data_IF_751523960543
#
_entry.id   IF_751523960543
#
_cell.length_a   1.000
_cell.length_b   1.000
_cell.length_c   1.000
_cell.angle_alpha   90.00
_cell.angle_beta   90.00
_cell.angle_gamma   90.00
#
_symmetry.space_group_name_H-M   'P 1'
#
loop_
_entity.id
_entity.type
_entity.pdbx_description
1 polymer ?
#
# COMPACT_ATOMS: atom_id res chain seq x y z
N UNK A 1 -32.29 29.75 -3.51
CA UNK A 1 -31.94 29.19 -4.59
C UNK A 1 -31.25 27.67 -4.28
N UNK A 2 -31.40 26.32 -5.11
CA UNK A 2 -31.16 25.39 -5.01
C UNK A 2 -29.70 25.48 -5.39
N UNK A 3 -28.94 26.28 -6.14
CA UNK A 3 -27.89 26.44 -6.08
C UNK A 3 -26.90 26.71 -5.40
N UNK A 4 -27.08 27.33 -4.27
CA UNK A 4 -26.39 27.79 -2.98
C UNK A 4 -26.04 25.93 -2.20
N UNK A 5 -26.64 25.19 -2.24
CA UNK A 5 -26.04 23.99 -1.91
C UNK A 5 -24.69 23.69 -2.66
N UNK A 6 -24.85 23.59 -3.75
CA UNK A 6 -23.45 23.20 -4.40
C UNK A 6 -22.52 24.03 -4.63
N UNK A 7 -23.13 25.61 -4.63
CA UNK A 7 -21.62 26.38 -4.05
C UNK A 7 -21.19 26.42 -3.00
N UNK A 8 -21.73 25.82 -1.89
CA UNK A 8 -21.00 25.97 -0.48
C UNK A 8 -20.16 24.64 -0.35
N UNK A 9 -21.02 23.52 -1.07
CA UNK A 9 -20.38 22.12 -1.38
C UNK A 9 -18.77 22.54 -2.76
N UNK A 10 -18.97 23.16 -2.86
CA UNK A 10 -17.54 23.44 -3.69
C UNK A 10 -16.90 24.36 -3.30
N UNK A 11 -17.13 25.02 -2.41
CA UNK A 11 -16.40 26.06 -1.65
C UNK A 11 -15.34 25.27 -0.63
N UNK A 12 -16.60 24.25 0.05
CA UNK A 12 -15.65 23.40 0.81
C UNK A 12 -14.96 22.97 0.21
N UNK A 13 -14.83 22.11 -0.90
CA UNK A 13 -13.46 21.11 -1.60
C UNK A 13 -12.70 22.71 -1.73
N UNK A 14 -12.83 23.36 -2.18
CA UNK A 14 -11.14 24.37 -2.45
C UNK A 14 -10.92 24.78 -0.91
N UNK A 15 -11.73 25.23 0.23
CA UNK A 15 -11.46 25.24 1.80
C UNK A 15 -10.63 23.95 1.94
N UNK A 16 -10.63 22.76 1.69
CA UNK A 16 -10.21 21.54 1.96
C UNK A 16 -8.76 21.30 1.24
N UNK A 17 -8.92 21.61 -0.38
CA UNK A 17 -7.49 21.68 -0.67
C UNK A 17 -6.55 22.54 -0.40
N UNK A 18 -6.78 23.79 0.39
CA UNK A 18 -5.73 24.68 0.85
C UNK A 18 -5.48 24.38 2.29
N UNK A 19 -5.91 23.12 2.94
CA UNK A 19 -5.91 22.50 4.08
C UNK A 19 -6.60 23.12 5.02
N UNK A 20 -7.64 24.03 4.83
CA UNK A 20 -8.54 24.87 5.54
C UNK A 20 -10.03 23.69 6.00
N UNK A 21 -9.30 22.48 6.64
CA UNK A 21 -10.23 21.85 7.20
C UNK A 21 -11.78 22.10 8.02
N UNK A 22 -11.05 23.18 9.02
CA UNK A 22 -12.68 23.47 9.64
C UNK A 22 -13.78 24.54 9.09
N UNK A 23 -12.68 25.53 7.94
CA UNK A 23 -13.58 25.91 7.10
C UNK A 23 -14.49 25.39 6.31
N UNK A 24 -13.74 24.48 5.48
CA UNK A 24 -14.42 23.34 4.78
C UNK A 24 -15.47 22.41 4.95
N UNK A 25 -15.30 21.78 6.10
CA UNK A 25 -16.54 21.39 7.34
C UNK A 25 -17.69 22.23 7.66
N UNK A 26 -17.00 23.57 8.14
CA UNK A 26 -18.33 24.31 8.07
C UNK A 26 -18.91 24.71 6.73
N UNK A 27 -18.60 24.91 5.46
CA UNK A 27 -18.75 24.91 4.34
C UNK A 27 -20.03 23.33 3.99
N UNK A 28 -19.54 22.95 4.04
CA UNK A 28 -20.11 21.17 3.73
C UNK A 28 -21.73 21.48 4.86
N UNK A 29 -21.37 21.51 6.16
CA UNK A 29 -22.48 22.02 6.95
C UNK A 29 -23.62 22.78 6.39
N UNK A 30 -23.52 24.05 5.86
CA UNK A 30 -24.06 24.90 5.18
C UNK A 30 -24.91 24.33 4.19
N UNK A 31 -23.77 23.84 3.62
CA UNK A 31 -24.31 23.05 1.92
C UNK A 31 -25.75 21.78 2.33
N UNK A 32 -25.50 21.18 3.48
CA UNK A 32 -26.11 19.95 3.96
C UNK A 32 -27.43 20.69 4.98
N UNK A 33 -27.63 21.85 5.50
CA UNK A 33 -28.41 22.93 6.05
C UNK A 33 -29.63 23.30 4.64
N UNK A 34 -29.29 23.36 3.66
CA UNK A 34 -29.77 23.90 2.52
C UNK A 34 -30.09 22.80 2.08
N UNK A 35 -29.78 21.47 1.53
CA UNK A 35 -29.89 20.20 0.79
C UNK A 35 -29.64 18.82 1.69
N UNK A 36 -30.31 18.88 2.88
CA UNK A 36 -29.78 17.29 3.90
C UNK A 36 -30.20 16.40 3.34
N UNK A 37 -30.59 16.22 1.73
CA UNK A 37 -30.09 14.49 0.98
C UNK A 37 -29.31 14.56 -0.17
N UNK A 38 -28.12 15.76 0.03
CA UNK A 38 -26.58 15.94 -0.64
C UNK A 38 -25.72 15.08 -0.16
N UNK A 39 -25.85 13.64 -1.02
CA UNK A 39 -24.75 12.41 -0.74
C UNK A 39 -23.55 13.04 -0.72
N UNK A 40 -23.16 13.67 -1.44
CA UNK A 40 -21.78 14.30 -2.48
C UNK A 40 -20.82 14.82 -1.52
N UNK A 41 -21.77 15.84 -0.70
CA UNK A 41 -21.53 16.82 0.77
C UNK A 41 -21.17 16.05 1.93
N UNK A 42 -21.84 15.11 2.57
CA UNK A 42 -21.81 14.07 3.10
C UNK A 42 -20.38 13.46 3.10
N UNK A 43 -19.89 12.83 2.09
CA UNK A 43 -18.93 11.99 1.30
C UNK A 43 -17.83 12.86 1.07
N UNK A 44 -17.80 14.28 0.70
CA UNK A 44 -17.14 15.24 0.94
C UNK A 44 -16.33 15.79 2.53
N UNK A 45 -17.31 15.76 3.18
CA UNK A 45 -17.20 16.08 5.00
C UNK A 45 -16.39 15.27 4.89
N UNK A 46 -17.01 13.78 4.87
CA UNK A 46 -16.04 12.71 5.08
C UNK A 46 -14.55 12.58 4.82
N UNK A 47 -14.16 12.88 3.86
CA UNK A 47 -12.81 13.15 3.44
C UNK A 47 -12.26 14.24 4.52
N UNK A 48 -12.56 15.78 4.51
CA UNK A 48 -12.27 16.18 5.56
C UNK A 48 -12.26 15.91 7.15
N UNK A 49 -12.76 15.86 7.64
CA UNK A 49 -13.02 15.05 8.98
C UNK A 49 -11.17 13.62 8.97
N UNK A 50 -11.55 12.82 8.22
CA UNK A 50 -10.62 12.15 7.80
C UNK A 50 -9.21 12.93 8.12
N UNK A 51 -9.10 13.90 7.26
CA UNK A 51 -7.93 14.26 7.34
C UNK A 51 -7.72 15.50 8.46
N UNK A 52 -8.80 15.85 9.14
CA UNK A 52 -8.67 16.49 10.33
C UNK A 52 -7.94 15.28 11.70
N UNK A 53 -7.92 13.84 11.14
CA UNK A 53 -7.60 12.55 11.98
C UNK A 53 -9.21 12.30 12.91
N UNK A 54 -10.56 12.55 12.77
CA UNK A 54 -11.80 12.58 13.04
C UNK A 54 -12.21 11.14 12.44
N UNK A 55 -11.98 9.98 12.80
CA UNK A 55 -12.12 8.91 12.03
C UNK A 55 -13.74 8.84 12.20
N UNK A 56 -14.34 8.75 13.51
CA UNK A 56 -15.36 7.93 13.88
C UNK A 56 -16.35 8.80 13.15
N UNK A 57 -16.24 10.15 13.36
CA UNK A 57 -17.02 11.38 12.73
C UNK A 57 -16.99 10.84 10.89
N UNK A 58 -15.85 10.84 10.25
CA UNK A 58 -15.80 10.36 8.67
C UNK A 58 -16.43 9.29 8.40
N UNK A 59 -16.53 8.13 9.29
CA UNK A 59 -17.31 6.68 9.35
C UNK A 59 -18.71 7.44 9.44
N UNK A 60 -19.59 8.10 10.04
CA UNK A 60 -20.73 8.25 10.16
C UNK A 60 -21.07 9.49 9.33
N UNK A 61 -20.30 10.25 8.49
CA UNK A 61 -20.83 10.97 7.22
C UNK A 61 -20.53 10.48 5.52
N UNK A 62 -19.72 9.27 5.85
CA UNK A 62 -19.82 8.52 4.80
C UNK A 62 -21.24 7.38 5.02
N UNK A 63 -21.44 7.06 6.29
CA UNK A 63 -22.85 6.46 6.04
C UNK A 63 -24.21 7.36 5.94
N UNK A 64 -24.07 8.31 6.19
CA UNK A 64 -25.29 8.87 5.76
C UNK A 64 -25.18 9.38 4.38
N UNK A 65 -24.28 9.71 3.13
CA UNK A 65 -23.80 9.56 2.18
C UNK A 65 -24.86 8.00 1.60
N UNK A 66 -24.08 7.35 2.47
CA UNK A 66 -24.50 5.89 1.78
C UNK A 66 -25.98 5.67 1.88
N UNK A 67 -26.55 6.17 3.12
CA UNK A 67 -28.01 5.95 3.36
C UNK A 67 -28.90 6.73 2.32
N UNK A 68 -28.53 7.64 1.89
CA UNK A 68 -28.84 8.52 0.70
C UNK A 68 -29.04 8.44 -0.52
N UNK A 69 -27.64 7.63 -1.09
CA UNK A 69 -27.18 6.82 -2.60
C UNK A 69 -26.30 5.50 -2.23
N UNK A 70 -27.07 4.58 -1.41
CA UNK A 70 -26.37 3.46 -1.38
C UNK A 70 -25.66 2.62 -2.43
N UNK A 71 -25.43 2.93 -3.65
CA UNK A 71 -24.43 2.82 -4.68
C UNK A 71 -23.78 3.77 -4.94
N UNK A 72 -22.83 4.67 -3.84
CA UNK A 72 -22.10 5.66 -4.23
C UNK A 72 -20.78 4.84 -3.93
N UNK A 73 -19.75 4.44 -5.25
CA UNK A 73 -18.97 3.98 -5.00
C UNK A 73 -17.60 4.62 -4.26
N UNK A 74 -17.52 5.50 -4.49
CA UNK A 74 -16.50 6.60 -3.79
C UNK A 74 -16.65 6.79 -2.35
N UNK A 75 -18.06 6.48 -2.02
CA UNK A 75 -18.09 6.98 -0.24
C UNK A 75 -17.77 5.55 0.47
N UNK A 76 -18.25 4.21 -0.60
CA UNK A 76 -17.98 2.74 -0.10
C UNK A 76 -16.59 3.03 0.02
N UNK A 77 -15.83 2.96 -1.16
CA UNK A 77 -14.43 2.63 -1.15
C UNK A 77 -13.68 3.93 0.20
N UNK A 78 -14.17 4.99 0.14
CA UNK A 78 -13.68 5.87 1.33
C UNK A 78 -13.83 5.41 2.66
N UNK A 79 -15.32 4.94 2.98
CA UNK A 79 -15.46 4.20 3.97
C UNK A 79 -14.33 2.71 4.68
N UNK A 80 -14.03 2.11 3.19
CA UNK A 80 -13.88 1.02 3.74
C UNK A 80 -11.63 1.03 4.28
N UNK A 81 -11.71 2.19 3.76
CA UNK A 81 -9.84 2.66 4.26
C UNK A 81 -10.45 2.95 5.61
N UNK A 82 -11.60 3.86 6.42
CA UNK A 82 -11.30 4.25 7.60
C UNK A 82 -12.07 3.02 8.52
N UNK A 83 -12.72 1.79 7.92
CA UNK A 83 -12.86 0.57 8.65
C UNK A 83 -11.55 -0.27 8.91
N UNK A 84 -11.09 -0.04 7.73
CA UNK A 84 -9.47 -0.99 8.28
C UNK A 84 -8.40 -0.26 9.17
N UNK A 85 -8.68 1.17 9.35
CA UNK A 85 -7.62 1.88 9.94
C UNK A 85 -8.32 1.81 11.72
N UNK A 86 -9.71 0.99 11.86
CA UNK A 86 -10.06 0.81 13.20
C UNK A 86 -10.31 -0.33 13.36
N UNK A 87 -9.48 -1.03 12.77
CA UNK A 87 -9.56 -2.80 12.90
C UNK A 87 -10.54 -3.24 13.11
N UNK A 88 -11.87 -2.57 11.74
CA UNK A 88 -12.99 -3.28 11.57
C UNK A 88 -12.55 -4.14 10.16
N UNK A 89 -12.20 -5.37 9.85
CA UNK A 89 -11.40 -5.68 9.37
C UNK A 89 -12.54 -6.21 8.29
N UNK A 90 -13.71 -7.12 8.68
CA UNK A 90 -14.47 -7.39 7.85
C UNK A 90 -14.90 -6.67 7.30
N UNK A 91 -15.85 -5.15 7.58
CA UNK A 91 -16.79 -4.51 6.91
C UNK A 91 -15.66 -3.66 6.51
N UNK A 92 -14.42 -3.47 6.78
CA UNK A 92 -13.50 -2.79 6.00
C UNK A 92 -13.77 -3.19 4.46
N UNK A 93 -12.96 -4.49 4.59
CA UNK A 93 -12.56 -5.38 3.44
C UNK A 93 -14.06 -5.60 2.67
N UNK A 94 -15.28 -5.74 2.69
CA UNK A 94 -16.82 -6.02 2.17
C UNK A 94 -16.49 -4.01 1.51
N UNK A 95 -17.04 -3.42 1.81
CA UNK A 95 -16.69 -2.28 1.62
C UNK A 95 -15.33 -1.88 0.52
N UNK A 96 -14.64 -2.27 0.60
CA UNK A 96 -13.11 -2.35 -0.62
C UNK A 96 -13.45 -3.16 -1.78
N UNK A 97 -14.86 -3.87 -2.03
CA UNK A 97 -15.17 -4.41 -3.25
C UNK A 97 -15.20 -3.42 -3.98
N UNK A 98 -16.41 -2.39 -3.86
CA UNK A 98 -16.57 -1.44 -4.04
C UNK A 98 -15.86 -0.37 -5.33
N UNK A 99 -14.34 -0.70 -4.56
CA UNK A 99 -13.12 -0.30 -5.32
C UNK A 99 -13.78 -0.23 -7.30
N UNK A 100 -14.14 -1.57 -7.41
CA UNK A 100 -14.44 -1.73 -8.93
C UNK A 100 -15.02 -1.53 -9.77
N UNK A 101 -16.36 -0.48 -8.62
CA UNK A 101 -17.42 0.58 -9.32
C UNK A 101 -17.04 1.81 -9.27
N UNK A 102 -15.99 2.19 -8.51
CA UNK A 102 -15.44 3.79 -9.17
C UNK A 102 -15.36 4.10 -10.28
N UNK A 103 -15.15 5.18 -10.61
CA UNK A 103 -14.97 5.83 -12.28
C UNK A 103 -13.57 5.40 -12.81
N UNK A 104 -12.43 5.78 -11.59
CA UNK A 104 -10.99 5.18 -11.49
C UNK A 104 -11.28 4.01 -12.27
N UNK A 105 -11.44 3.04 -11.45
CA UNK A 105 -11.24 1.24 -11.49
C UNK A 105 -12.09 0.89 -12.41
N UNK A 106 -13.13 1.19 -13.04
CA UNK A 106 -14.20 0.32 -14.05
C UNK A 106 -13.65 0.03 -14.93
N UNK A 107 -12.61 1.23 -15.65
CA UNK A 107 -11.90 0.55 -17.20
C UNK A 107 -10.46 -0.55 -16.51
N UNK A 108 -10.16 -0.53 -15.53
CA UNK A 108 -8.91 -1.38 -14.79
C UNK A 108 -8.98 -2.67 -14.52
N UNK A 109 -10.15 -2.90 -14.28
CA UNK A 109 -10.97 -4.25 -13.99
C UNK A 109 -10.57 -5.15 -15.55
N UNK A 110 -9.79 -6.07 -15.03
CA UNK A 110 -9.91 -7.93 -15.98
C UNK A 110 -10.77 -8.24 -16.25
N UNK A 111 -11.22 -8.57 -17.66
CA UNK A 111 -12.64 -9.08 -17.37
C UNK A 111 -12.16 -10.29 -18.00
N UNK A 112 -12.48 -11.45 -17.84
CA UNK A 112 -12.44 -13.18 -17.83
C UNK A 112 -13.73 -13.84 -18.38
N UNK A 113 -13.98 -14.96 -19.29
CA UNK A 113 -14.71 -15.18 -19.72
C UNK A 113 -14.92 -16.40 -17.98
N UNK A 114 -13.96 -16.97 -18.16
CA UNK A 114 -14.04 -17.50 -16.43
C UNK A 114 -14.40 -16.79 -15.21
N UNK A 115 -15.19 -17.45 -14.40
CA UNK A 115 -15.88 -16.93 -12.99
C UNK A 115 -14.70 -16.49 -12.09
N UNK A 116 -15.30 -15.43 -11.22
CA UNK A 116 -14.65 -15.02 -10.03
C UNK A 116 -14.71 -15.84 -9.36
N UNK A 117 -13.70 -16.12 -8.37
CA UNK A 117 -14.01 -17.21 -7.00
C UNK A 117 -14.01 -16.24 -5.95
N UNK A 118 -15.56 -17.41 -5.44
CA UNK A 118 -16.25 -16.19 -4.51
C UNK A 118 -15.79 -17.12 -3.04
N UNK A 119 -14.67 -17.28 -3.00
CA UNK A 119 -14.46 -18.33 -1.67
C UNK A 119 -14.59 -18.75 -0.83
N UNK A 120 -15.72 -19.91 -1.50
CA UNK A 120 -16.77 -20.94 -0.90
C UNK A 120 -16.55 -22.17 -2.01
N UNK A 121 -16.47 -22.00 -2.99
CA UNK A 121 -16.31 -23.03 -4.04
C UNK A 121 -14.62 -23.96 -3.83
N UNK A 122 -14.91 -25.31 -3.61
CA UNK A 122 -13.80 -26.10 -3.96
C UNK A 122 -12.58 -25.68 -4.84
N UNK A 123 -11.62 -25.34 -4.69
CA UNK A 123 -10.58 -25.21 -5.20
C UNK A 123 -9.71 -26.83 -5.55
N UNK A 124 -9.85 -27.75 -4.82
CA UNK A 124 -9.08 -29.07 -4.94
C UNK A 124 -9.09 -29.62 -6.21
N UNK A 125 -8.17 -29.53 -7.31
CA UNK A 125 -7.98 -30.27 -8.55
C UNK A 125 -8.22 -28.96 -9.66
N UNK A 126 -8.43 -28.00 -9.01
CA UNK A 126 -8.78 -26.69 -9.87
C UNK A 126 -7.77 -25.53 -9.88
N UNK A 127 -7.52 -25.17 -11.27
CA UNK A 127 -6.22 -23.95 -11.47
C UNK A 127 -6.95 -22.64 -11.06
N UNK A 128 -6.66 -21.46 -10.38
CA UNK A 128 -6.79 -20.35 -10.02
C UNK A 128 -5.75 -19.38 -10.50
N UNK A 129 -5.85 -18.35 -11.28
CA UNK A 129 -5.57 -16.93 -11.82
C UNK A 129 -5.76 -15.75 -10.64
N UNK A 130 -4.36 -15.47 -9.89
CA UNK A 130 -4.27 -14.56 -9.20
C UNK A 130 -3.82 -13.17 -9.86
N UNK A 131 -4.17 -12.01 -10.13
CA UNK A 131 -3.90 -11.32 -10.45
C UNK A 131 -3.58 -9.72 -9.96
N UNK A 132 -2.34 -8.98 -10.05
CA UNK A 132 -2.28 -7.79 -9.43
C UNK A 132 -3.27 -6.81 -10.03
N UNK A 133 -3.83 -5.58 -9.32
CA UNK A 133 -4.47 -4.72 -9.97
C UNK A 133 -4.13 -3.42 -9.19
N UNK A 134 -3.17 -3.02 -8.55
CA UNK A 134 -2.40 -2.33 -8.06
C UNK A 134 -0.74 -1.99 -8.25
N UNK A 135 -0.12 -0.76 -7.37
CA UNK A 135 1.33 -0.88 -6.97
C UNK A 135 2.07 -2.08 -6.84
N UNK A 136 3.09 -1.77 -7.04
CA UNK A 136 4.54 -2.83 -6.48
C UNK A 136 4.17 -3.15 -4.71
N UNK A 137 4.25 -2.08 -4.41
CA UNK A 137 4.09 -2.26 -2.33
C UNK A 137 2.94 -3.13 -2.16
N UNK A 138 1.66 -2.92 -2.79
CA UNK A 138 0.41 -3.60 -2.21
C UNK A 138 0.27 -5.15 -2.91
N UNK A 139 1.29 -5.17 -4.24
CA UNK A 139 1.21 -6.64 -4.14
C UNK A 139 2.07 -7.64 -3.41
N UNK A 140 3.23 -6.56 -3.21
CA UNK A 140 5.00 -7.39 -2.04
C UNK A 140 3.27 -7.51 -0.72
N UNK A 141 2.41 -6.40 -0.26
CA UNK A 141 1.73 -7.12 0.83
C UNK A 141 0.57 -8.09 0.68
N UNK A 142 0.11 -8.36 -0.61
CA UNK A 142 -1.04 -9.30 -0.40
C UNK A 142 -0.65 -10.73 -0.81
N UNK A 143 0.88 -10.70 -1.28
CA UNK A 143 1.40 -11.90 -1.72
C UNK A 143 1.60 -12.96 -0.18
N UNK A 144 1.58 -12.28 0.89
CA UNK A 144 2.60 -12.76 2.58
C UNK A 144 0.53 -13.68 2.44
N UNK A 145 -0.32 -13.63 1.85
CA UNK A 145 -1.19 -14.26 2.16
C UNK A 145 -1.27 -15.38 1.02
N UNK A 146 -0.23 -15.52 0.29
CA UNK A 146 -0.54 -16.67 -1.15
C UNK A 146 -0.58 -18.13 -0.36
N UNK A 147 0.12 -18.67 0.66
CA UNK A 147 0.13 -19.36 1.49
C UNK A 147 -1.50 -19.84 1.89
N UNK A 148 -2.61 -19.22 2.50
CA UNK A 148 -3.68 -19.66 2.63
C UNK A 148 -4.26 -20.42 1.19
N UNK A 149 -3.86 -19.39 -0.06
CA UNK A 149 -4.68 -19.68 -1.41
C UNK A 149 -4.07 -21.21 -1.58
N UNK A 150 -2.90 -21.67 -1.25
CA UNK A 150 -2.13 -22.37 -1.58
C UNK A 150 -2.85 -23.72 -0.89
N UNK A 151 -3.09 -23.82 0.13
CA UNK A 151 -3.87 -24.74 0.98
C UNK A 151 -5.28 -24.90 0.45
N UNK A 152 -5.32 -24.62 -0.17
CA UNK A 152 -6.83 -24.74 -1.18
C UNK A 152 -6.91 -25.48 -2.72
N UNK A 153 -5.68 -25.61 -3.16
CA UNK A 153 -5.27 -25.59 -4.50
C UNK A 153 -3.72 -25.89 -5.04
N UNK A 154 -3.49 -27.32 -5.65
CA UNK A 154 -2.19 -27.31 -5.93
C UNK A 154 -1.52 -26.13 -7.45
N UNK A 155 -2.51 -25.63 -7.81
CA UNK A 155 -2.38 -24.89 -9.99
C UNK A 155 -3.02 -23.46 -9.37
N UNK A 156 -1.83 -22.70 -8.71
CA UNK A 156 -1.73 -21.30 -8.98
C UNK A 156 -1.24 -20.61 -9.47
N UNK A 157 -1.23 -19.81 -10.97
CA UNK A 157 -0.79 -18.48 -11.14
C UNK A 157 -1.22 -16.95 -11.02
N UNK A 158 0.35 -16.76 -10.87
CA UNK A 158 -0.10 -14.97 -9.86
C UNK A 158 0.90 -13.89 -11.32
N UNK A 159 -0.19 -13.45 -11.77
CA UNK A 159 0.10 -12.44 -13.08
C UNK A 159 0.73 -11.01 -11.82
N UNK A 160 1.76 -10.58 -11.86
CA UNK A 160 2.20 -9.16 -11.33
C UNK A 160 3.36 -8.52 -12.00
N UNK A 161 3.52 -7.22 -11.33
CA UNK A 161 4.38 -6.62 -12.08
C UNK A 161 5.71 -7.53 -12.44
N UNK A 162 6.09 -7.09 -13.95
CA UNK A 162 7.39 -7.91 -14.29
C UNK A 162 8.83 -7.88 -13.21
N UNK A 163 8.91 -6.70 -12.56
CA UNK A 163 10.30 -6.57 -11.49
C UNK A 163 10.29 -7.19 -10.49
N UNK A 164 8.99 -7.78 -10.36
CA UNK A 164 8.37 -8.21 -8.78
C UNK A 164 8.71 -10.47 -9.10
N UNK A 165 8.81 -11.10 -10.73
CA UNK A 165 8.80 -11.58 -10.79
C UNK A 165 9.58 -13.09 -10.33
N UNK A 166 11.38 -12.08 -10.44
CA UNK A 166 12.24 -13.12 -9.79
C UNK A 166 11.85 -13.10 -8.75
N UNK A 167 11.75 -12.02 -7.54
CA UNK A 167 11.86 -12.48 -5.85
C UNK A 167 10.43 -12.91 -5.32
N UNK A 168 9.18 -12.96 -6.15
CA UNK A 168 7.79 -14.32 -6.25
C UNK A 168 8.27 -15.51 -6.49
N UNK A 169 8.80 -15.70 -7.36
CA UNK A 169 9.40 -17.10 -8.32
C UNK A 169 10.22 -17.67 -6.90
N UNK A 170 11.34 -17.02 -6.61
CA UNK A 170 12.43 -17.47 -5.33
C UNK A 170 11.31 -17.41 -4.24
N UNK A 171 10.51 -17.22 -3.95
CA UNK A 171 9.96 -16.90 -2.79
C UNK A 171 8.28 -18.20 -2.82
N UNK A 172 7.54 -18.27 -3.60
CA UNK A 172 6.91 -19.07 -3.81
C UNK A 172 6.74 -20.29 -5.16
N UNK A 173 8.06 -21.18 -4.79
CA UNK A 173 8.32 -21.86 -6.11
C UNK A 173 6.99 -23.10 -6.29
N UNK A 174 5.98 -23.06 -5.68
CA UNK A 174 5.06 -23.66 -6.07
C UNK A 174 3.64 -22.63 -6.65
N UNK A 175 4.19 -21.90 -7.01
CA UNK A 175 3.24 -20.86 -7.51
C UNK A 175 3.90 -20.72 -8.73
N UNK A 176 3.18 -20.46 -10.00
CA UNK A 176 3.58 -19.65 -11.49
C UNK A 176 3.48 -18.82 -11.54
N UNK A 177 4.76 -17.94 -11.39
CA UNK A 177 4.34 -16.46 -11.31
C UNK A 177 5.45 -15.65 -12.49
N UNK A 178 3.69 -15.04 -13.31
CA UNK A 178 4.34 -14.24 -14.36
C UNK A 178 4.23 -12.78 -14.63
N UNK A 179 4.48 -12.15 -15.65
CA UNK A 179 4.79 -10.89 -15.82
C UNK A 179 2.94 -10.56 -16.10
N UNK A 180 2.51 -9.30 -16.04
CA UNK A 180 1.26 -9.44 -16.29
C UNK A 180 1.15 -9.11 -18.28
N UNK A 181 0.14 -9.78 -18.89
CA UNK A 181 0.12 -9.50 -20.11
C UNK A 181 -2.02 -9.47 -20.16
N UNK A 182 -1.99 -8.42 -20.45
CA UNK A 182 -3.65 -7.81 -20.79
C UNK A 182 -4.43 -8.20 -22.13
N UNK A 183 -3.91 -8.80 -23.06
CA UNK A 183 -3.67 -8.60 -24.37
C UNK A 183 -5.06 -9.68 -24.73
N UNK A 184 -5.36 -10.48 -24.48
CA UNK A 184 -5.96 -11.60 -24.51
C UNK A 184 -6.70 -12.56 -23.57
N UNK A 185 -7.31 -11.01 -22.54
CA UNK A 185 -7.61 -12.01 -20.81
C UNK A 185 -9.36 -12.73 -21.30
N UNK A 186 -10.05 -12.07 -22.31
CA UNK A 186 -11.42 -12.69 -22.56
C UNK A 186 -10.93 -14.08 -23.21
N UNK A 187 -9.82 -14.28 -24.08
CA UNK A 187 -10.19 -15.51 -24.11
C UNK A 187 -9.23 -16.62 -23.55
N UNK A 188 -8.85 -16.22 -22.07
CA UNK A 188 -8.37 -17.09 -21.79
C UNK A 188 -9.18 -18.32 -20.81
N UNK A 189 -8.07 -19.60 -21.49
CA UNK A 189 -9.02 -20.64 -20.58
C UNK A 189 -8.17 -21.58 -20.05
N UNK A 190 -6.97 -21.20 -19.36
CA UNK A 190 -5.29 -21.79 -18.74
C UNK A 190 -5.68 -22.16 -17.64
N UNK A 191 -7.31 -21.33 -16.47
CA UNK A 191 -7.74 -21.80 -15.63
C UNK A 191 -9.04 -21.34 -15.20
N UNK A 192 -9.23 -21.98 -14.21
CA UNK A 192 -11.26 -22.57 -13.83
C UNK A 192 -11.57 -21.09 -13.32
N UNK A 193 -10.80 -20.38 -11.95
CA UNK A 193 -11.18 -19.54 -11.54
C UNK A 193 -9.84 -18.20 -11.71
N UNK A 194 -10.65 -17.11 -11.47
CA UNK A 194 -9.37 -16.36 -11.47
C UNK A 194 -9.92 -15.25 -10.06
N UNK A 195 -9.53 -14.28 -9.47
CA UNK A 195 -9.47 -13.45 -8.45
C UNK A 195 -8.16 -12.22 -8.28
N UNK A 196 -8.29 -11.19 -8.43
CA UNK A 196 -7.57 -9.75 -7.86
C UNK A 196 -6.93 -9.94 -6.69
N UNK A 197 -5.96 -10.14 -6.38
CA UNK A 197 -5.11 -9.99 -5.25
C UNK A 197 -5.67 -9.04 -4.13
N UNK A 198 -6.24 -8.39 -4.07
CA UNK A 198 -6.86 -7.25 -3.32
C UNK A 198 -8.41 -8.01 -2.43
N UNK A 199 -8.66 -8.43 -3.33
CA UNK A 199 -10.16 -9.33 -2.84
C UNK A 199 -10.01 -10.71 -2.07
N UNK A 200 -8.33 -11.27 -1.92
CA UNK A 200 -8.06 -12.05 -1.52
C UNK A 200 -8.16 -12.17 0.25
N UNK A 201 -8.07 -11.33 1.05
CA UNK A 201 -8.06 -10.77 2.25
C UNK A 201 -9.62 -10.98 3.02
N UNK A 202 -10.45 -10.39 2.15
CA UNK A 202 -12.28 -10.77 2.66
C UNK A 202 -12.14 -12.30 2.95
N UNK A 203 -11.64 -13.53 2.12
CA UNK A 203 -11.80 -14.78 2.01
C UNK A 203 -11.42 -15.75 3.78
N UNK A 204 -10.06 -14.82 4.04
CA UNK A 204 -9.49 -15.33 4.81
C UNK A 204 -9.07 -14.36 6.25
N UNK A 205 -10.26 -13.89 6.48
CA UNK A 205 -10.00 -12.69 7.94
C UNK A 205 -9.92 -13.97 9.03
N UNK A 206 -10.41 -14.98 9.57
CA UNK A 206 -9.90 -15.45 10.94
C UNK A 206 -8.85 -15.50 11.09
N UNK A 207 -8.01 -16.04 9.75
CA UNK A 207 -6.47 -16.39 9.61
C UNK A 207 -5.54 -15.05 9.83
N UNK A 208 -6.55 -13.97 8.81
CA UNK A 208 -5.78 -13.29 9.73
C UNK A 208 -5.98 -12.09 10.70
N UNK A 209 -7.07 -12.40 11.43
CA UNK A 209 -6.90 -11.97 12.77
C UNK A 209 -6.30 -12.23 14.09
N UNK A 210 -6.29 -14.15 13.78
CA UNK A 210 -5.42 -14.79 14.73
C UNK A 210 -3.76 -14.29 14.46
N UNK A 211 -3.28 -13.89 13.15
CA UNK A 211 -2.07 -13.84 12.93
C UNK A 211 -1.66 -12.45 12.96
N UNK A 212 -0.90 -12.31 14.54
CA UNK A 212 -0.86 -10.64 15.30
C UNK A 212 0.52 -10.51 14.85
N UNK A 213 1.40 -11.26 14.35
CA UNK A 213 2.98 -11.62 14.07
C UNK A 213 2.78 -12.44 12.33
N UNK A 214 3.19 -11.83 11.29
CA UNK A 214 2.83 -12.49 9.73
C UNK A 214 4.84 -12.91 10.15
N UNK A 215 4.62 -13.70 9.99
CA UNK A 215 5.89 -14.61 9.45
C UNK A 215 6.76 -14.30 8.57
N UNK A 216 8.40 -13.93 7.94
CA UNK A 216 8.78 -14.14 6.66
C UNK A 216 8.34 -14.81 5.84
N UNK A 217 8.18 -13.96 4.43
CA UNK A 217 7.23 -14.80 3.26
C UNK A 217 7.91 -14.57 1.97
N UNK A 218 8.96 -13.27 2.13
CA UNK A 218 9.77 -13.19 1.34
C UNK A 218 10.90 -13.97 1.18
N UNK A 219 11.40 -15.10 0.29
CA UNK A 219 12.75 -15.58 0.06
C UNK A 219 13.79 -14.83 -0.33
N UNK A 220 14.73 -13.70 -0.31
CA UNK A 220 15.68 -13.53 -1.55
C UNK A 220 16.86 -14.60 -1.65
N UNK A 221 17.51 -14.57 -2.40
CA UNK A 221 18.56 -15.60 -2.61
C UNK A 221 20.16 -15.36 -1.69
N UNK A 222 20.10 -16.89 -1.27
CA UNK A 222 21.18 -16.88 0.19
C UNK A 222 22.53 -15.94 -0.22
N UNK A 223 22.62 -16.41 -1.93
CA UNK A 223 23.91 -15.81 -2.12
C UNK A 223 24.39 -14.46 -2.44
N UNK A 224 23.26 -13.61 -3.21
CA UNK A 224 22.76 -12.43 -2.77
C UNK A 224 22.87 -11.81 -1.57
N UNK A 225 22.19 -12.50 -0.39
CA UNK A 225 22.16 -11.85 0.73
C UNK A 225 23.66 -12.27 1.60
N UNK A 226 24.40 -13.18 1.36
CA UNK A 226 26.15 -13.07 1.54
C UNK A 226 26.45 -12.09 1.03
N UNK A 227 26.48 -11.50 -0.37
CA UNK A 227 27.28 -10.86 -1.10
C UNK A 227 26.97 -9.14 -0.18
N UNK A 228 25.47 -8.88 -0.34
CA UNK A 228 25.65 -7.85 0.53
C UNK A 228 25.45 -7.55 1.94
N UNK A 229 25.94 -8.82 2.81
CA UNK A 229 26.55 -8.64 4.12
C UNK A 229 27.67 -8.42 3.95
N UNK A 230 28.69 -8.79 3.21
CA UNK A 230 29.96 -8.71 3.02
C UNK A 230 30.03 -7.37 2.45
N UNK A 231 29.61 -6.63 1.70
CA UNK A 231 29.67 -5.35 1.07
C UNK A 231 29.20 -4.72 1.99
N UNK A 232 28.14 -4.19 2.72
CA UNK A 232 28.28 -3.58 4.08
C UNK A 232 29.40 -4.09 5.18
N UNK A 233 29.54 -4.89 5.43
CA UNK A 233 30.78 -5.35 6.40
C UNK A 233 32.24 -4.49 5.89
N UNK A 234 32.04 -4.09 4.74
CA UNK A 234 33.44 -3.14 4.09
C UNK A 234 33.29 -1.81 4.27
N UNK A 235 31.95 -1.46 4.64
CA UNK A 235 32.02 0.21 5.12
C UNK A 235 32.19 0.59 6.39
N UNK A 236 31.97 -0.63 7.50
CA UNK A 236 32.33 -0.46 8.88
C UNK A 236 31.86 -1.28 9.57
N UNK A 237 32.10 -1.09 10.76
CA UNK A 237 31.63 -1.95 11.56
C UNK A 237 29.66 -2.01 12.06
N UNK A 238 28.88 -3.02 11.68
CA UNK A 238 27.78 -2.48 12.16
C UNK A 238 26.99 -2.37 13.84
N UNK A 239 26.23 -2.00 13.97
CA UNK A 239 25.02 -2.20 13.27
C UNK A 239 24.69 -1.60 11.92
N UNK A 240 23.99 -2.49 11.33
CA UNK A 240 23.85 -1.69 9.28
C UNK A 240 22.44 -1.94 9.20
N UNK A 241 21.72 0.03 9.17
CA UNK A 241 20.42 0.66 9.49
C UNK A 241 20.37 0.83 8.03
N UNK A 242 18.94 0.12 7.25
CA UNK A 242 18.42 0.73 5.85
C UNK A 242 17.56 1.86 6.28
N UNK A 243 17.87 2.83 5.54
CA UNK A 243 17.04 4.07 5.50
C UNK A 243 16.30 4.40 4.09
N UNK A 244 14.52 4.87 4.29
CA UNK A 244 14.47 5.27 3.18
C UNK A 244 13.16 6.18 3.43
N UNK A 245 13.56 7.96 3.28
CA UNK A 245 13.15 8.80 4.39
C UNK A 245 11.71 9.44 3.09
N UNK A 246 11.28 9.48 1.42
CA UNK A 246 10.47 9.36 0.59
C UNK A 246 9.96 8.56 -0.30
N UNK A 247 8.68 8.48 -0.85
CA UNK A 247 8.46 7.74 -1.65
C UNK A 247 8.61 8.42 -3.40
N UNK A 248 8.20 7.58 -4.36
CA UNK A 248 8.08 8.27 -5.37
C UNK A 248 6.86 9.08 -6.02
N UNK A 249 5.71 8.68 -5.24
CA UNK A 249 4.76 9.14 -5.44
C UNK A 249 4.54 10.56 -4.07
N UNK A 250 5.12 11.57 -4.82
CA UNK A 250 5.07 12.55 -4.09
C UNK A 250 3.82 13.52 -4.74
N UNK A 251 2.54 13.14 -4.12
CA UNK A 251 1.14 13.95 -4.40
C UNK A 251 1.16 15.26 -3.40
N UNK A 252 0.50 15.86 -3.29
CA UNK A 252 -0.07 17.08 -2.72
C UNK A 252 -0.23 16.41 -1.19
N UNK A 253 -1.32 15.34 -1.91
CA UNK A 253 -2.22 14.62 -0.77
C UNK A 253 -1.55 13.80 -0.05
N UNK A 254 0.07 13.62 -0.45
CA UNK A 254 0.87 12.66 0.47
C UNK A 254 1.95 13.31 0.94
N UNK A 255 2.31 14.11 0.49
CA UNK A 255 3.27 15.17 1.06
C UNK A 255 3.49 15.28 2.78
N UNK A 256 2.30 15.52 2.95
CA UNK A 256 2.15 15.08 4.50
C UNK A 256 2.62 14.26 4.81
N UNK A 257 2.36 13.38 4.86
CA UNK A 257 3.06 12.08 5.27
C UNK A 257 4.62 11.69 5.55
N UNK A 258 5.38 12.42 4.90
CA UNK A 258 6.69 12.65 5.17
C UNK A 258 7.47 13.57 5.80
N UNK A 259 8.10 13.29 7.03
CA UNK A 259 8.98 13.81 7.17
C UNK A 259 10.01 14.66 6.43
N UNK A 260 9.88 15.99 6.90
CA UNK A 260 10.97 16.55 5.85
C UNK A 260 12.55 16.04 6.89
N UNK A 261 13.65 16.11 6.02
CA UNK A 261 14.65 15.55 6.51
C UNK A 261 15.45 16.08 7.70
N UNK A 262 14.94 17.62 8.50
CA UNK A 262 15.24 17.60 9.59
C UNK A 262 14.96 17.01 10.56
N UNK A 263 13.90 16.10 10.68
CA UNK A 263 12.81 15.39 11.39
C UNK A 263 13.64 14.18 11.97
N UNK A 264 14.43 13.29 10.18
CA UNK A 264 15.01 12.21 10.88
C UNK A 264 16.07 12.15 11.27
N UNK A 265 17.01 13.61 11.66
CA UNK A 265 18.24 14.17 12.79
C UNK A 265 17.99 12.51 13.91
N UNK A 266 17.08 12.30 14.27
CA UNK A 266 16.89 11.44 15.52
C UNK A 266 17.71 9.89 15.33
N UNK A 267 17.17 9.89 13.82
CA UNK A 267 17.87 8.90 13.44
C UNK A 267 19.50 8.64 12.85
N UNK A 268 19.61 9.80 12.12
CA UNK A 268 20.93 9.96 11.40
C UNK A 268 21.61 9.73 12.04
N UNK A 269 22.04 10.12 13.35
CA UNK A 269 22.79 10.79 14.74
C UNK A 269 22.70 9.84 15.46
N UNK A 270 22.27 8.56 15.24
CA UNK A 270 22.44 7.81 15.87
C UNK A 270 24.02 6.79 16.08
N UNK A 271 24.58 7.13 17.66
CA UNK A 271 26.16 7.07 17.58
C UNK A 271 26.45 5.34 17.29
N UNK A 272 27.51 4.62 16.68
CA UNK A 272 27.80 3.67 16.14
C UNK A 272 27.22 2.56 15.47
N UNK A 273 26.27 3.10 14.60
CA UNK A 273 25.59 2.45 13.48
C UNK A 273 26.22 3.33 12.28
N UNK A 274 25.76 2.20 10.76
CA UNK A 274 26.39 2.33 9.63
C UNK A 274 24.88 2.82 8.98
N UNK A 275 24.42 4.02 8.61
CA UNK A 275 23.15 3.79 7.77
C UNK A 275 23.49 3.41 6.58
N UNK A 276 22.89 3.38 5.67
CA UNK A 276 22.56 3.00 4.04
C UNK A 276 21.34 2.71 3.43
N UNK A 277 21.16 3.99 2.65
CA UNK A 277 20.02 4.08 1.70
C UNK A 277 19.60 3.08 1.11
N UNK A 278 18.07 3.01 1.14
CA UNK A 278 17.19 2.23 0.64
C UNK A 278 16.26 3.23 -0.48
N UNK A 279 16.53 4.19 -0.54
CA UNK A 279 16.04 5.06 -1.41
C UNK A 279 15.92 4.59 -2.67
N UNK A 280 14.79 4.69 -3.58
CA UNK A 280 14.88 4.94 -5.28
C UNK A 280 14.39 5.58 -5.78
N UNK A 281 14.54 6.95 -5.46
CA UNK A 281 14.07 7.85 -5.92
C UNK A 281 15.13 8.68 -6.19
N UNK A 282 15.15 9.93 -7.03
CA UNK A 282 16.23 11.09 -6.85
C UNK A 282 16.92 11.80 -5.79
N UNK A 283 17.92 11.31 -4.85
CA UNK A 283 18.00 11.88 -3.53
C UNK A 283 19.81 11.73 -3.12
N UNK A 284 20.04 12.39 -4.50
CA UNK A 284 21.81 13.03 -4.35
C UNK A 284 21.71 14.26 -3.25
N UNK A 285 20.64 14.57 -3.83
CA UNK A 285 20.57 16.32 -3.16
C UNK A 285 20.27 16.36 -1.90
N UNK A 286 19.56 15.15 -1.02
CA UNK A 286 19.16 14.69 0.02
C UNK A 286 20.32 14.18 1.15
N UNK A 287 21.04 13.28 0.19
CA UNK A 287 21.99 12.66 0.90
C UNK A 287 23.31 13.98 1.15
N UNK A 288 23.61 14.92 0.06
CA UNK A 288 24.30 16.34 0.52
C UNK A 288 24.13 16.67 1.56
N UNK A 289 22.74 16.96 1.65
CA UNK A 289 22.02 17.94 2.78
C UNK A 289 22.51 17.41 3.67
N UNK A 290 21.91 15.92 3.91
CA UNK A 290 22.06 14.90 5.34
C UNK A 290 23.65 15.24 6.22
N UNK A 291 24.57 15.00 5.06
CA UNK A 291 26.07 15.21 5.31
C UNK A 291 26.51 16.80 5.88
N UNK A 292 26.21 17.38 5.25
CA UNK A 292 26.17 18.71 5.42
C UNK A 292 25.82 19.52 6.87
N UNK A 293 24.37 19.14 7.02
CA UNK A 293 23.18 19.38 8.96
C UNK A 293 23.83 18.35 9.33
N UNK A 294 23.87 17.39 9.79
CA UNK A 294 24.17 16.16 10.75
C UNK A 294 25.88 15.77 10.80
N UNK A 295 26.45 16.11 9.63
CA UNK A 295 28.36 15.49 9.82
C UNK A 295 27.78 14.12 9.54
N UNK A 296 27.11 13.61 8.92
CA UNK A 296 26.54 12.04 9.03
C UNK A 296 26.92 11.17 7.37
N UNK A 297 27.50 10.23 6.90
CA UNK A 297 27.12 9.98 5.47
C UNK A 297 26.61 8.56 5.68
N UNK A 298 25.26 8.77 4.73
CA UNK A 298 24.66 7.47 4.43
C UNK A 298 25.12 6.92 3.25
N UNK A 299 25.28 5.41 3.67
CA UNK A 299 26.22 4.95 1.70
C UNK A 299 25.40 4.70 1.02
N UNK A 300 25.39 4.55 -0.28
CA UNK A 300 24.97 4.50 -1.26
C UNK A 300 25.22 2.94 -1.97
N UNK A 301 24.26 2.34 -2.81
CA UNK A 301 25.28 1.59 -3.92
C UNK A 301 24.56 1.86 -5.34
N UNK A 302 25.50 2.62 -5.91
CA UNK A 302 25.35 2.80 -7.06
C UNK A 302 25.02 2.20 -8.24
N UNK A 303 25.79 0.64 -7.85
CA UNK A 303 25.01 -0.23 -9.06
C UNK A 303 24.17 -1.20 -8.89
N UNK A 304 23.01 -0.64 -7.35
CA UNK A 304 21.96 -1.23 -7.15
C UNK A 304 20.83 -0.37 -7.79
N UNK A 305 19.96 -1.08 -8.84
CA UNK A 305 19.02 -0.43 -9.55
C UNK A 305 17.79 -0.87 -8.30
N UNK A 306 17.80 0.25 -7.03
CA UNK A 306 16.57 -0.02 -6.14
C UNK A 306 14.92 0.52 -6.44
N UNK A 307 14.96 0.86 -8.15
CA UNK A 307 13.49 0.84 -8.29
C UNK A 307 13.04 -0.33 -9.38
N UNK A 308 13.91 -1.29 -9.95
CA UNK A 308 13.81 -2.22 -10.56
C UNK A 308 14.02 -3.78 -10.56
N UNK A 309 15.53 -3.52 -9.60
CA UNK A 309 15.93 -4.87 -8.89
C UNK A 309 15.42 -5.37 -7.77
N UNK A 310 14.45 -5.73 -7.68
CA UNK A 310 13.46 -5.87 -6.22
C UNK A 310 14.09 -6.93 -5.26
N UNK A 311 14.53 -8.19 -5.76
CA UNK A 311 15.14 -9.20 -5.52
C UNK A 311 16.36 -9.03 -4.87
N UNK A 312 17.07 -7.85 -5.46
CA UNK A 312 18.75 -7.71 -4.63
C UNK A 312 17.84 -6.41 -3.97
N UNK A 313 17.11 -5.84 -3.57
CA UNK A 313 16.59 -4.69 -2.93
C UNK A 313 16.51 -5.79 -1.73
N UNK A 314 15.52 -7.23 -1.69
CA UNK A 314 15.20 -8.06 -0.77
C UNK A 314 16.21 -8.67 -0.15
N UNK A 315 17.51 -9.33 -0.96
CA UNK A 315 18.33 -9.28 -0.32
C UNK A 315 19.27 -8.49 0.46
N UNK A 316 19.56 -7.49 0.28
CA UNK A 316 20.33 -6.10 0.60
C UNK A 316 19.29 -6.00 2.16
N UNK A 317 17.95 -5.70 2.64
CA UNK A 317 17.32 -6.01 3.16
C UNK A 317 17.23 -7.14 4.05
N UNK A 318 17.42 -8.16 3.53
CA UNK A 318 17.70 -9.42 4.65
C UNK A 318 19.15 -8.81 4.96
N UNK A 319 20.13 -8.77 4.53
CA UNK A 319 21.52 -8.37 5.11
C UNK A 319 21.32 -7.38 6.03
N UNK A 320 20.93 -6.52 6.26
CA UNK A 320 20.99 -5.45 7.24
C UNK A 320 20.04 -5.64 8.59
N UNK A 321 20.85 -5.11 9.34
CA UNK A 321 20.28 -5.84 10.90
C UNK A 321 18.91 -4.94 11.39
N UNK A 322 18.37 -3.92 10.78
CA UNK A 322 17.35 -2.88 10.70
C UNK A 322 16.95 -2.34 9.94
N UNK A 323 15.79 -2.28 9.56
CA UNK A 323 15.22 -0.62 8.57
C UNK A 323 14.25 0.41 8.82
N UNK A 324 14.29 1.83 8.97
CA UNK A 324 13.59 2.41 9.29
C UNK A 324 13.28 3.46 7.96
N UNK A 325 11.87 3.27 7.80
CA UNK A 325 11.47 3.63 6.40
C UNK A 325 9.99 4.46 6.77
N UNK A 326 9.63 5.19 5.38
CA UNK A 326 8.67 6.37 5.72
C UNK A 326 7.54 4.94 4.79
N UNK A 327 6.27 5.51 4.74
CA UNK A 327 5.13 4.33 4.00
C UNK A 327 5.09 4.14 2.75
N UNK A 328 6.06 2.89 2.07
CA UNK A 328 6.30 2.92 1.08
C UNK A 328 6.60 1.23 0.30
N UNK A 329 7.06 0.80 -0.70
CA UNK A 329 7.37 -0.33 -0.59
C UNK A 329 8.26 -1.11 -0.38
N UNK A 330 9.45 -0.05 0.18
CA UNK A 330 10.88 -1.07 1.00
C UNK A 330 10.34 -1.39 2.61
N UNK A 331 9.57 -0.74 3.73
CA UNK A 331 9.00 -1.57 4.78
C UNK A 331 8.36 -2.65 4.30
N UNK A 332 7.53 -2.69 3.58
CA UNK A 332 7.22 -4.58 2.91
C UNK A 332 7.82 -5.06 2.73
N UNK A 333 8.86 -4.95 1.62
CA UNK A 333 9.82 -5.84 1.41
C UNK A 333 10.50 -6.29 2.42
N UNK A 334 10.97 -5.26 3.41
CA UNK A 334 11.99 -5.75 4.97
C UNK A 334 11.58 -6.66 5.79
N UNK A 335 9.60 -6.18 5.83
CA UNK A 335 9.30 -6.99 6.78
C UNK A 335 8.40 -8.37 6.20
N UNK A 336 8.79 -8.08 4.64
CA UNK A 336 8.58 -9.58 4.61
C UNK A 336 9.62 -10.40 4.07
N UNK A 337 10.78 -10.46 3.97
CA UNK A 337 12.27 -10.78 4.26
C UNK A 337 12.45 -11.47 6.00
N UNK A 338 11.96 -10.69 7.00
CA UNK A 338 11.92 -10.74 8.30
C UNK A 338 12.83 -9.67 8.92
N UNK A 339 13.11 -8.93 8.33
CA UNK A 339 14.07 -7.93 8.82
C UNK A 339 13.51 -6.68 10.16
N UNK A 340 14.19 -6.59 11.26
CA UNK A 340 13.16 -5.89 12.05
C UNK A 340 13.36 -4.38 11.15
N UNK A 341 11.79 -3.73 11.36
CA UNK A 341 11.28 -2.93 10.26
C UNK A 341 10.65 -1.58 11.22
N UNK A 342 10.72 -0.51 10.83
CA UNK A 342 10.47 0.52 11.81
C UNK A 342 10.02 1.57 10.93
N UNK A 343 8.63 2.03 11.27
CA UNK A 343 8.05 2.68 10.37
C UNK A 343 8.21 4.18 10.85
N UNK A 344 8.93 5.37 9.97
CA UNK A 344 9.02 6.71 10.81
C UNK A 344 7.45 7.52 10.08
N UNK A 345 6.68 7.45 11.25
CA UNK A 345 4.88 7.85 10.73
C UNK A 345 4.68 9.41 11.36
N UNK A 346 5.56 10.32 10.44
CA UNK A 346 4.84 11.63 11.00
C UNK A 346 3.39 11.93 10.92
N UNK A 347 3.05 12.54 11.68
CA UNK A 347 1.99 13.30 12.56
C UNK A 347 2.35 14.86 12.51
N UNK A 348 1.63 15.69 11.79
CA UNK A 348 1.99 17.38 12.17
C UNK A 348 0.78 17.27 13.83
#
# INVERSE_FOLDING_TARGET
KPDYAEAYSNMGVALKDQGKLEEAIAAYNKALAIKPDYAEAYSNMGVALKDQGKLEEAIAAYNKALAIKPDYAEAHLNLSFELLSSDRLKEGLEEYEWRWKTTKNVETKRQFSKPLWDGKKNLKGKKILLWCEQGVGDTVNWSSRLPLILSLTDYCTLECQEKLVPLLTQSFPNVEIKAQDRRHDSLRDDFDFHMPMGSLYKHFIPEISQNTKPDAFLTPDPVRIKFWRKRLESLGNGPFIGVSWKSSNISPQRLPNYAPLSEWSPIFTIPGVTLVSLQYTDFHDDLTEIKNKFGVSVHNFDDLDHYNNLEDVAALCAALDLVVSTTSTVPLISAGVGTVTKLANWRQ
#
